data_IF_026696804749
#
_entry.id   IF_026696804749
#
_cell.length_a   1.000
_cell.length_b   1.000
_cell.length_c   1.000
_cell.angle_alpha   90.00
_cell.angle_beta   90.00
_cell.angle_gamma   90.00
#
_symmetry.space_group_name_H-M   'P 1'
#
loop_
_entity.id
_entity.type
_entity.pdbx_description
1 polymer ?
#
# COMPACT_ATOMS: atom_id res chain seq x y z
N UNK A 1 15.53 16.19 -8.80
CA UNK A 1 14.85 16.15 -7.87
C UNK A 1 15.56 16.34 -6.66
N UNK A 2 15.97 16.93 -5.54
CA UNK A 2 16.98 17.24 -4.46
C UNK A 2 16.16 17.10 -3.46
N UNK A 3 16.39 15.60 -2.98
CA UNK A 3 15.93 15.56 -1.13
C UNK A 3 16.80 16.09 -0.57
N UNK A 4 16.91 16.65 0.35
CA UNK A 4 18.00 17.47 1.46
C UNK A 4 18.21 16.01 2.37
N UNK A 5 19.80 16.28 2.96
CA UNK A 5 20.16 14.85 3.60
C UNK A 5 19.48 14.61 4.88
N UNK A 6 18.97 15.58 5.58
CA UNK A 6 18.24 16.06 6.95
C UNK A 6 16.68 16.23 6.70
N UNK A 7 16.13 15.74 5.38
CA UNK A 7 14.56 15.28 5.20
C UNK A 7 13.84 15.04 6.51
N UNK A 8 12.44 15.04 6.85
CA UNK A 8 12.08 14.04 7.76
C UNK A 8 11.40 12.97 7.31
N UNK A 9 11.22 12.52 5.94
CA UNK A 9 10.99 12.04 5.21
C UNK A 9 11.97 10.48 5.74
N UNK A 10 13.69 10.85 5.21
CA UNK A 10 14.74 9.63 5.78
C UNK A 10 14.93 9.49 7.54
N UNK A 11 14.82 10.67 7.74
CA UNK A 11 14.99 10.04 9.73
C UNK A 11 14.20 10.11 10.38
N UNK A 12 12.54 10.89 10.06
CA UNK A 12 11.50 10.39 10.84
C UNK A 12 10.24 9.63 10.16
N UNK A 13 10.97 8.91 8.68
CA UNK A 13 9.62 8.40 8.08
C UNK A 13 8.46 9.17 8.04
N UNK A 14 8.76 10.25 7.82
CA UNK A 14 7.28 11.56 7.44
C UNK A 14 7.07 11.05 5.58
N UNK A 15 6.18 10.03 5.66
CA UNK A 15 5.85 9.89 4.19
C UNK A 15 4.30 9.04 4.09
N UNK A 16 4.07 9.31 3.23
CA UNK A 16 2.64 7.54 2.95
C UNK A 16 2.87 7.63 1.32
N UNK A 17 2.43 6.65 0.63
CA UNK A 17 2.18 5.73 -0.59
C UNK A 17 1.02 5.50 -1.21
N UNK A 18 0.83 5.14 -2.16
CA UNK A 18 -0.47 4.51 -2.66
C UNK A 18 0.28 3.77 -4.11
N UNK A 19 -0.65 2.59 -4.08
CA UNK A 19 -0.43 1.93 -5.53
C UNK A 19 -2.13 1.71 -5.87
N UNK A 20 -1.98 1.74 -7.15
CA UNK A 20 -2.68 1.28 -8.12
C UNK A 20 -2.44 0.80 -9.53
N UNK A 21 -3.34 0.53 -10.47
CA UNK A 21 -3.16 0.01 -11.67
C UNK A 21 -3.83 0.30 -12.64
N UNK A 22 -2.97 0.66 -13.98
CA UNK A 22 -3.52 0.88 -15.48
C UNK A 22 -3.98 -0.97 -16.01
N UNK A 23 -4.65 -1.09 -16.94
CA UNK A 23 -5.18 -2.03 -17.19
C UNK A 23 -5.72 -1.58 -18.52
N UNK A 24 -4.89 -2.29 -20.05
CA UNK A 24 -5.22 -2.18 -21.01
C UNK A 24 -6.45 -3.03 -21.08
N UNK A 25 -7.90 -2.70 -20.96
CA UNK A 25 -9.01 -3.94 -21.91
C UNK A 25 -8.86 -4.17 -23.42
N UNK A 26 -9.78 -4.95 -23.50
CA UNK A 26 -9.91 -5.74 -25.12
C UNK A 26 -10.44 -4.85 -26.11
N UNK A 27 -10.71 -4.15 -25.59
CA UNK A 27 -11.15 -2.76 -26.70
C UNK A 27 -9.82 -1.94 -27.10
N UNK A 28 -8.76 -2.12 -26.29
CA UNK A 28 -7.82 -1.00 -26.16
C UNK A 28 -7.77 -0.07 -25.31
N UNK A 29 -8.74 0.38 -24.95
CA UNK A 29 -8.88 1.41 -23.65
C UNK A 29 -8.00 1.27 -22.87
N UNK A 30 -7.84 2.07 -21.80
CA UNK A 30 -6.90 2.05 -20.79
C UNK A 30 -8.08 2.83 -18.85
N UNK A 31 -8.17 1.72 -18.31
CA UNK A 31 -9.05 1.66 -17.16
C UNK A 31 -8.08 1.89 -15.60
N UNK A 32 -8.39 3.00 -14.88
CA UNK A 32 -7.65 3.02 -13.47
C UNK A 32 -9.09 2.17 -12.70
N UNK A 33 -8.91 1.05 -11.99
CA UNK A 33 -9.60 0.81 -10.65
C UNK A 33 -9.91 1.74 -9.32
N UNK A 34 -11.00 2.58 -9.21
CA UNK A 34 -11.64 3.00 -7.98
C UNK A 34 -10.47 4.78 -7.54
N UNK A 35 -9.96 4.98 -8.33
CA UNK A 35 -8.67 5.57 -8.20
C UNK A 35 -9.15 7.06 -6.57
N UNK A 36 -10.39 7.33 -6.93
CA UNK A 36 -11.45 8.11 -6.07
C UNK A 36 -10.89 7.21 -4.41
N UNK A 37 -10.62 6.25 -4.22
CA UNK A 37 -10.72 5.31 -3.21
C UNK A 37 -9.33 5.38 -2.63
N UNK A 38 -8.33 5.51 -3.54
CA UNK A 38 -6.84 5.68 -3.31
C UNK A 38 -6.46 6.87 -2.78
N UNK A 39 -6.99 7.96 -3.79
CA UNK A 39 -7.31 9.29 -3.26
C UNK A 39 -7.29 9.72 -1.72
N UNK A 40 -8.52 9.57 -1.70
CA UNK A 40 -9.11 8.82 -0.57
C UNK A 40 -8.63 8.61 1.30
N UNK A 41 -7.69 7.56 0.73
CA UNK A 41 -7.18 7.05 1.71
C UNK A 41 -5.24 7.55 1.87
N UNK A 42 -5.11 8.53 1.15
CA UNK A 42 -3.84 9.28 1.03
C UNK A 42 -4.21 9.96 1.77
N UNK A 43 -5.28 10.97 1.66
CA UNK A 43 -5.66 11.85 2.35
C UNK A 43 -6.06 11.84 3.81
N UNK A 44 -6.70 10.14 4.23
CA UNK A 44 -6.27 9.90 5.67
C UNK A 44 -5.09 9.50 5.76
N UNK A 45 -4.18 9.24 5.05
CA UNK A 45 -2.40 8.66 5.61
C UNK A 45 -1.78 10.44 6.03
N UNK A 46 -1.98 11.30 5.12
CA UNK A 46 -1.72 12.30 4.75
C UNK A 46 -1.94 12.99 6.48
N UNK A 47 -3.61 12.93 6.58
CA UNK A 47 -3.85 13.77 7.88
C UNK A 47 -3.06 13.46 8.82
N UNK A 48 -3.01 11.54 9.07
CA UNK A 48 -2.37 10.91 10.30
C UNK A 48 -1.08 11.56 10.54
N UNK A 49 0.27 11.91 9.62
CA UNK A 49 1.32 12.61 9.37
C UNK A 49 1.39 13.87 9.27
N UNK A 50 0.31 14.56 9.72
CA UNK A 50 0.37 15.83 9.37
C UNK A 50 1.22 16.53 8.21
N UNK A 51 0.90 15.85 7.13
CA UNK A 51 1.20 16.26 5.35
C UNK A 51 -0.32 16.82 4.78
N UNK A 52 0.29 17.73 3.65
CA UNK A 52 -0.74 18.09 3.25
C UNK A 52 -1.69 17.36 2.15
N UNK A 53 -2.73 17.42 1.99
CA UNK A 53 -3.83 16.47 1.50
C UNK A 53 -3.57 16.83 0.23
N UNK A 54 -3.61 16.31 -0.98
CA UNK A 54 -3.47 16.22 -2.54
C UNK A 54 -4.98 15.81 -2.92
N UNK A 55 -6.09 17.07 -3.33
CA UNK A 55 -7.41 16.90 -4.05
C UNK A 55 -7.47 15.54 -4.56
N UNK A 56 -8.63 14.93 -4.21
CA UNK A 56 -9.36 13.92 -5.19
C UNK A 56 -8.70 13.84 -6.37
N UNK A 57 -9.53 15.41 -7.24
CA UNK A 57 -9.31 15.69 -8.96
C UNK A 57 -8.19 15.78 -8.90
N UNK A 58 -6.92 16.50 -8.61
CA UNK A 58 -5.44 16.18 -8.60
C UNK A 58 -4.87 15.11 -8.79
N UNK A 59 -5.50 14.41 -7.77
CA UNK A 59 -4.57 13.25 -7.85
C UNK A 59 -4.98 12.17 -8.93
N UNK A 60 -6.35 12.28 -9.40
CA UNK A 60 -7.16 11.64 -10.66
C UNK A 60 -6.34 11.77 -11.87
N UNK A 61 -6.33 13.84 -12.16
CA UNK A 61 -5.83 13.74 -13.26
C UNK A 61 -4.28 13.78 -13.14
N UNK A 62 -3.54 13.81 -12.19
CA UNK A 62 -2.04 12.82 -12.21
C UNK A 62 -2.03 11.76 -11.94
N UNK A 63 -2.66 10.90 -12.00
CA UNK A 63 -2.76 9.81 -12.52
C UNK A 63 -3.33 9.41 -13.75
N UNK A 64 -4.15 10.22 -14.30
CA UNK A 64 -4.18 10.18 -15.27
C UNK A 64 -3.09 10.72 -16.75
N UNK A 65 -2.53 11.48 -15.94
CA UNK A 65 -1.53 12.49 -16.82
C UNK A 65 0.01 11.23 -17.20
N UNK A 66 0.28 10.51 -15.90
CA UNK A 66 1.36 9.41 -16.07
C UNK A 66 1.02 8.53 -16.61
N UNK A 67 0.07 7.75 -16.72
CA UNK A 67 -0.37 6.38 -17.49
C UNK A 67 -0.36 7.36 -18.81
N UNK A 68 -1.13 8.95 -19.57
CA UNK A 68 -1.10 8.76 -20.58
C UNK A 68 0.36 9.13 -21.14
N UNK A 69 1.36 9.40 -20.43
CA UNK A 69 2.37 9.88 -21.01
C UNK A 69 3.75 8.25 -20.69
N UNK A 70 3.19 7.23 -20.07
CA UNK A 70 3.61 5.56 -20.51
C UNK A 70 2.66 4.95 -20.52
N UNK A 71 1.41 5.37 -21.65
CA UNK A 71 0.66 4.09 -22.36
C UNK A 71 1.28 3.26 -23.51
N UNK A 72 2.79 3.72 -23.73
CA UNK A 72 3.24 2.51 -24.37
C UNK A 72 3.92 1.72 -23.86
N UNK A 73 4.26 1.48 -22.45
CA UNK A 73 4.23 0.79 -21.71
C UNK A 73 3.32 0.32 -20.87
N UNK A 74 2.28 0.13 -20.99
CA UNK A 74 1.38 -0.70 -20.42
C UNK A 74 0.93 -2.24 -20.92
N UNK A 75 1.06 -2.89 -20.18
CA UNK A 75 1.23 -4.71 -21.01
C UNK A 75 -0.37 -4.62 -21.84
N UNK A 76 -0.13 -6.13 -22.84
CA UNK A 76 -1.21 -5.87 -23.70
C UNK A 76 -2.57 -6.66 -23.17
N UNK A 77 -3.21 -6.86 -23.24
CA UNK A 77 -4.81 -7.31 -22.85
C UNK A 77 -4.17 -8.73 -23.02
N UNK A 78 -4.99 -9.55 -22.30
CA UNK A 78 -4.62 -11.21 -21.72
C UNK A 78 -3.46 -11.55 -21.42
N UNK A 79 -2.71 -10.25 -21.01
CA UNK A 79 -1.01 -11.27 -20.38
C UNK A 79 -1.33 -11.36 -18.85
N UNK A 80 -2.24 -10.24 -18.01
CA UNK A 80 -1.79 -10.77 -16.76
C UNK A 80 -1.43 -9.22 -16.06
N UNK A 81 -0.90 -8.40 -16.81
CA UNK A 81 0.17 -7.50 -16.88
C UNK A 81 -0.79 -6.28 -16.62
N UNK A 82 -0.16 -5.18 -15.83
CA UNK A 82 -0.26 -4.03 -16.33
C UNK A 82 0.58 -2.84 -15.81
N UNK A 83 0.00 -1.42 -15.65
CA UNK A 83 1.20 -0.71 -15.25
C UNK A 83 1.02 -0.18 -14.11
N UNK A 84 1.56 -0.68 -13.34
CA UNK A 84 1.57 0.04 -11.81
C UNK A 84 2.19 1.30 -11.02
N UNK A 85 1.25 2.03 -10.98
CA UNK A 85 1.58 3.77 -10.29
C UNK A 85 1.82 3.53 -8.82
N UNK A 86 2.93 4.14 -8.17
CA UNK A 86 3.14 4.69 -7.04
C UNK A 86 3.02 6.25 -7.14
N UNK A 87 1.63 6.67 -6.41
CA UNK A 87 1.87 8.01 -6.05
C UNK A 87 2.21 8.31 -4.66
N UNK A 88 3.19 9.35 -4.60
CA UNK A 88 3.57 9.17 -2.96
C UNK A 88 3.84 10.99 -2.69
N UNK A 89 4.12 10.91 -1.04
CA UNK A 89 4.07 12.55 -0.16
C UNK A 89 4.86 12.01 0.21
N UNK A 90 6.09 13.11 0.37
CA UNK A 90 7.28 12.63 1.04
C UNK A 90 7.61 14.20 1.51
N UNK A 91 8.08 14.43 3.06
CA UNK A 91 8.37 15.73 3.60
C UNK A 91 10.24 15.95 3.54
N UNK A 92 10.30 16.91 2.93
CA UNK A 92 11.56 17.44 2.42
C UNK A 92 11.57 18.71 3.22
N UNK A 93 12.94 19.18 2.87
CA UNK A 93 13.58 20.70 3.62
C UNK A 93 14.34 20.48 4.82
N UNK A 94 14.90 21.36 4.95
CA UNK A 94 15.62 21.03 6.24
C UNK A 94 15.23 20.72 7.75
N UNK A 95 15.50 19.83 8.20
CA UNK A 95 14.63 19.64 9.46
C UNK A 95 15.68 18.85 10.34
N UNK A 96 16.18 19.07 11.59
CA UNK A 96 16.65 18.52 13.00
C UNK A 96 15.51 17.98 13.83
N UNK A 97 14.88 17.15 14.30
CA UNK A 97 14.53 16.64 15.39
C UNK A 97 12.58 16.57 14.66
N UNK A 98 12.15 16.08 15.75
CA UNK A 98 10.73 15.22 15.80
C UNK A 98 9.48 16.27 15.60
N UNK A 99 9.70 16.79 13.76
CA UNK A 99 8.20 17.86 14.00
C UNK A 99 7.87 17.90 12.49
N UNK A 100 7.02 18.32 12.24
CA UNK A 100 6.64 18.17 10.57
C UNK A 100 7.38 18.61 9.71
N UNK A 101 7.38 18.58 8.38
CA UNK A 101 8.78 19.09 7.86
C UNK A 101 8.00 20.13 6.94
N UNK A 102 9.18 21.37 6.49
CA UNK A 102 9.00 22.64 6.25
C UNK A 102 7.98 22.62 4.60
N UNK A 103 8.72 21.38 3.72
CA UNK A 103 8.27 21.83 2.63
C UNK A 103 7.77 20.13 2.18
N UNK A 104 7.35 19.50 0.95
CA UNK A 104 6.35 18.23 0.81
C UNK A 104 6.23 18.32 -0.24
N UNK A 105 6.71 17.05 -1.00
CA UNK A 105 6.59 16.81 -2.62
C UNK A 105 5.51 15.41 -2.54
N UNK A 106 4.92 15.65 -3.66
CA UNK A 106 3.80 15.03 -4.52
C UNK A 106 4.42 14.11 -5.61
N UNK A 107 4.44 13.07 -5.76
CA UNK A 107 5.12 12.52 -7.46
C UNK A 107 4.15 11.66 -7.66
N UNK A 108 4.65 10.81 -8.41
CA UNK A 108 4.29 9.52 -9.14
C UNK A 108 5.01 8.86 -10.05
N UNK A 109 5.53 7.76 -9.55
CA UNK A 109 6.27 6.94 -10.72
C UNK A 109 5.37 5.60 -11.11
N UNK A 110 5.73 5.08 -12.38
CA UNK A 110 5.19 4.02 -12.54
C UNK A 110 5.78 2.67 -13.56
N UNK A 111 5.34 1.68 -13.38
CA UNK A 111 6.62 0.66 -14.14
C UNK A 111 5.37 -0.44 -14.35
N UNK A 112 5.94 -1.31 -15.30
CA UNK A 112 4.89 -1.83 -15.87
C UNK A 112 5.40 -3.46 -14.96
N UNK A 113 4.68 -4.05 -14.45
CA UNK A 113 4.24 -5.54 -13.79
C UNK A 113 3.42 -6.62 -14.20
N UNK A 114 4.43 -7.64 -13.86
CA UNK A 114 3.31 -8.45 -14.67
C UNK A 114 2.42 -9.51 -13.16
N UNK A 115 1.88 -10.34 -13.34
CA UNK A 115 0.59 -11.24 -12.16
C UNK A 115 1.79 -10.98 -10.74
N UNK A 116 1.19 -10.63 -10.20
CA UNK A 116 1.40 -10.93 -8.28
C UNK A 116 2.29 -12.55 -8.11
N UNK A 117 1.51 -13.48 -8.08
CA UNK A 117 1.59 -14.87 -8.23
C UNK A 117 1.76 -15.05 -9.40
N UNK A 118 2.97 -15.66 -9.64
CA UNK A 118 3.32 -16.84 -10.88
C UNK A 118 2.59 -18.07 -9.73
N UNK A 119 1.75 -18.59 -11.42
CA UNK A 119 1.36 -20.19 -11.24
C UNK A 119 -0.59 -19.72 -10.59
N UNK A 120 -0.70 -18.23 -10.62
CA UNK A 120 -2.68 -18.05 -10.40
C UNK A 120 -2.94 -18.26 -9.10
N UNK A 121 -4.25 -19.23 -9.06
CA UNK A 121 -4.64 -19.08 -7.39
C UNK A 121 -4.22 -20.64 -6.90
N UNK A 122 -2.53 -20.60 -6.53
CA UNK A 122 -2.29 -21.34 -5.49
C UNK A 122 -2.13 -21.76 -4.54
N UNK A 123 -2.48 -22.67 -3.22
CA UNK A 123 -1.87 -22.68 -1.30
C UNK A 123 -1.21 -22.28 -1.71
N UNK A 124 -0.19 -21.42 -0.32
CA UNK A 124 0.44 -20.96 -0.03
C UNK A 124 0.40 -21.53 1.77
N UNK A 125 1.60 -21.46 2.33
CA UNK A 125 2.34 -21.86 3.60
C UNK A 125 2.35 -20.24 4.38
N UNK A 126 1.85 -19.85 5.33
CA UNK A 126 1.83 -18.82 5.83
C UNK A 126 2.42 -18.92 7.51
N UNK A 127 3.65 -18.12 7.53
CA UNK A 127 4.21 -17.71 9.14
C UNK A 127 3.16 -16.90 9.84
N UNK A 128 3.28 -17.52 11.19
CA UNK A 128 2.61 -16.99 12.15
C UNK A 128 3.71 -16.07 12.57
N UNK A 129 3.30 -14.66 12.77
CA UNK A 129 4.47 -13.75 13.14
C UNK A 129 4.51 -13.80 14.67
N UNK A 130 5.84 -13.95 15.40
CA UNK A 130 5.20 -12.92 16.85
C UNK A 130 6.07 -11.61 16.80
N UNK A 131 6.13 -10.74 15.86
CA UNK A 131 6.37 -9.27 15.81
C UNK A 131 4.54 -9.02 15.24
N UNK A 132 4.59 -8.00 15.88
CA UNK A 132 3.01 -6.90 15.50
C UNK A 132 3.38 -6.30 14.15
N UNK A 133 2.16 -6.20 13.03
CA UNK A 133 2.32 -5.44 12.23
C UNK A 133 2.16 -3.87 12.84
N UNK A 134 1.42 -3.07 13.15
CA UNK A 134 1.90 -2.07 14.05
C UNK A 134 1.38 -1.77 15.20
N UNK A 135 1.33 -1.27 15.89
CA UNK A 135 0.84 -0.69 17.37
C UNK A 135 -1.07 -0.40 17.06
N UNK A 136 -1.48 -0.58 18.13
CA UNK A 136 -3.30 -0.97 18.18
C UNK A 136 -3.71 0.37 17.65
N UNK A 137 -2.98 1.99 18.30
CA UNK A 137 -3.33 3.32 17.77
C UNK A 137 -2.53 3.78 16.91
N UNK A 138 -1.62 2.87 16.64
CA UNK A 138 -0.32 3.35 15.52
C UNK A 138 -0.73 4.20 14.59
N UNK A 139 -0.21 3.55 13.10
CA UNK A 139 0.09 4.16 11.80
C UNK A 139 -0.60 2.91 11.02
N UNK A 140 -1.25 1.79 11.71
CA UNK A 140 -1.70 0.54 10.66
C UNK A 140 -2.44 0.83 9.99
N UNK A 141 -3.76 1.40 10.32
CA UNK A 141 -4.53 2.13 8.88
C UNK A 141 -4.10 3.33 7.76
N UNK A 142 -2.92 3.81 8.04
CA UNK A 142 -2.22 5.16 7.01
C UNK A 142 -1.48 3.78 6.25
N UNK A 143 -1.39 4.44 5.27
CA UNK A 143 -0.30 3.55 4.09
C UNK A 143 1.02 4.70 3.80
N UNK A 144 1.84 4.27 5.06
CA UNK A 144 3.27 4.73 5.71
C UNK A 144 4.60 3.91 5.79
N UNK A 145 5.32 4.14 4.88
CA UNK A 145 6.71 3.16 5.04
C UNK A 145 6.88 2.64 5.86
N UNK A 146 6.47 3.49 7.70
CA UNK A 146 7.22 3.25 8.52
C UNK A 146 6.37 1.07 8.92
N UNK A 147 5.55 1.21 8.46
CA UNK A 147 4.40 -0.28 8.61
C UNK A 147 5.27 -1.38 7.66
N UNK A 148 5.68 -0.74 7.13
CA UNK A 148 6.48 -2.03 5.95
C UNK A 148 7.67 -2.56 6.23
N UNK A 149 8.56 -1.02 6.69
CA UNK A 149 10.41 -0.92 7.51
C UNK A 149 10.00 -2.33 8.25
N UNK A 150 8.82 -2.01 9.82
CA UNK A 150 8.72 -3.22 10.32
C UNK A 150 8.58 -4.42 10.12
N UNK A 151 8.18 -4.85 8.75
CA UNK A 151 7.38 -6.29 7.98
C UNK A 151 8.42 -6.83 7.83
N UNK A 152 9.69 -6.18 7.28
CA UNK A 152 10.90 -6.79 6.60
C UNK A 152 11.76 -7.96 7.63
N UNK A 153 11.58 -7.77 8.89
CA UNK A 153 12.41 -8.94 9.46
C UNK A 153 11.57 -9.85 9.47
N UNK A 154 10.10 -9.98 9.85
CA UNK A 154 9.61 -10.79 9.92
C UNK A 154 9.24 -11.65 8.51
N UNK A 155 9.17 -11.17 7.46
CA UNK A 155 8.69 -11.50 6.20
C UNK A 155 10.49 -12.16 5.48
N UNK A 156 11.92 -11.83 6.36
CA UNK A 156 12.56 -12.20 5.85
C UNK A 156 12.59 -13.83 6.63
N UNK A 157 12.52 -13.86 7.68
CA UNK A 157 11.94 -14.96 8.41
C UNK A 157 11.27 -15.94 7.98
N UNK A 158 10.10 -15.88 7.09
CA UNK A 158 8.83 -16.47 6.88
C UNK A 158 9.61 -17.07 5.41
N UNK A 159 10.56 -16.04 4.34
CA UNK A 159 11.12 -17.06 3.58
C UNK A 159 11.97 -17.53 3.66
N UNK A 160 13.17 -17.60 4.98
CA UNK A 160 13.99 -18.32 5.00
C UNK A 160 13.52 -19.84 5.56
N UNK A 161 12.47 -19.84 6.23
CA UNK A 161 11.31 -20.84 6.86
C UNK A 161 10.73 -21.21 5.83
N UNK A 162 10.72 -21.07 4.31
CA UNK A 162 10.04 -21.86 3.36
C UNK A 162 8.59 -21.43 3.04
N UNK A 163 8.09 -20.52 4.00
CA UNK A 163 6.91 -19.50 3.65
C UNK A 163 6.61 -18.85 3.26
N UNK A 164 5.51 -18.42 2.53
CA UNK A 164 5.19 -17.23 1.44
C UNK A 164 5.23 -16.04 1.79
N UNK A 165 4.63 -15.61 3.27
CA UNK A 165 4.56 -14.49 4.14
C UNK A 165 4.22 -14.77 5.45
N UNK A 166 3.81 -13.53 6.14
CA UNK A 166 3.84 -14.12 7.31
C UNK A 166 1.69 -13.46 7.75
N UNK A 167 1.71 -14.02 8.32
CA UNK A 167 0.53 -14.02 8.82
C UNK A 167 0.42 -13.40 10.31
N UNK A 168 -0.03 -11.68 10.65
CA UNK A 168 -0.46 -11.03 11.87
C UNK A 168 -1.70 -10.86 12.53
N UNK A 169 -0.91 -11.64 14.07
CA UNK A 169 -2.05 -11.35 14.98
C UNK A 169 -2.47 -9.91 15.33
N UNK A 170 -3.62 -9.81 15.99
CA UNK A 170 -3.64 -8.28 16.53
C UNK A 170 -3.33 -8.07 17.83
N UNK A 171 -2.35 -7.18 18.00
CA UNK A 171 -1.23 -6.46 18.49
C UNK A 171 -1.91 -6.28 20.28
N UNK A 172 -3.06 -6.60 20.60
CA UNK A 172 -3.42 -6.86 22.02
C UNK A 172 -3.44 -8.14 22.76
N UNK A 173 -4.20 -8.84 22.39
CA UNK A 173 -4.51 -9.94 22.48
C UNK A 173 -3.17 -11.20 21.60
N UNK A 174 -2.83 -11.13 20.61
CA UNK A 174 -2.15 -12.10 20.32
C UNK A 174 -3.35 -13.25 19.71
N UNK A 175 -4.25 -13.08 19.32
CA UNK A 175 -5.59 -13.99 19.30
C UNK A 175 -6.27 -14.56 18.03
N UNK A 176 -6.08 -12.96 17.24
CA UNK A 176 -7.11 -12.86 16.26
C UNK A 176 -5.93 -12.36 14.94
N UNK A 177 -6.28 -13.00 13.89
CA UNK A 177 -6.10 -12.73 12.73
C UNK A 177 -6.06 -11.15 12.18
N UNK A 178 -4.99 -10.24 11.85
CA UNK A 178 -5.01 -9.12 11.31
C UNK A 178 -5.06 -8.83 10.06
N UNK A 179 -3.71 -8.96 9.53
CA UNK A 179 -3.27 -8.84 8.11
C UNK A 179 -2.34 -9.80 8.01
N UNK A 180 -1.84 -10.52 6.17
CA UNK A 180 -1.10 -11.33 5.80
C UNK A 180 -0.14 -10.54 5.30
N UNK A 181 0.70 -10.32 5.21
CA UNK A 181 2.25 -9.88 4.70
C UNK A 181 1.59 -7.77 4.17
N UNK A 182 1.13 -7.74 3.21
CA UNK A 182 0.95 -6.80 2.75
C UNK A 182 -0.30 -6.78 2.01
N UNK A 183 -1.23 -7.70 2.08
CA UNK A 183 -3.08 -8.03 1.79
C UNK A 183 -3.89 -8.31 3.20
N UNK A 184 -5.04 -7.83 3.11
CA UNK A 184 -5.98 -8.40 3.87
C UNK A 184 -6.26 -9.39 4.07
N UNK A 185 -6.84 -9.91 5.05
CA UNK A 185 -7.40 -11.54 5.43
C UNK A 185 -8.67 -11.40 5.12
N UNK A 186 -8.73 -12.63 4.55
CA UNK A 186 -10.41 -12.51 4.24
C UNK A 186 -10.66 -14.28 4.74
N UNK A 187 -11.51 -14.59 5.55
CA UNK A 187 -11.63 -16.37 5.83
C UNK A 187 -13.05 -16.39 5.28
N UNK A 188 -13.90 -17.94 5.19
CA UNK A 188 -15.10 -18.46 4.85
C UNK A 188 -15.32 -19.30 6.29
N UNK A 189 -15.99 -18.85 6.57
CA UNK A 189 -16.88 -19.84 7.96
C UNK A 189 -17.78 -21.08 7.43
N UNK A 190 -17.53 -21.90 8.25
CA UNK A 190 -18.40 -23.31 7.97
C UNK A 190 -19.85 -22.79 7.44
N UNK A 191 -20.29 -21.98 7.58
CA UNK A 191 -21.55 -21.30 7.20
C UNK A 191 -22.04 -20.56 6.48
N UNK A 192 -20.53 -20.40 5.22
CA UNK A 192 -20.82 -19.64 4.02
C UNK A 192 -20.54 -18.72 4.31
N UNK A 193 -19.93 -17.78 5.46
CA UNK A 193 -20.18 -16.52 5.57
C UNK A 193 -18.32 -15.66 5.04
N UNK A 194 -18.22 -14.70 4.29
CA UNK A 194 -16.91 -14.03 4.20
C UNK A 194 -16.65 -13.04 5.60
N UNK A 195 -15.61 -13.36 6.15
CA UNK A 195 -15.13 -12.62 7.33
C UNK A 195 -13.63 -11.61 7.00
N UNK A 196 -13.77 -10.49 7.29
CA UNK A 196 -12.47 -9.80 7.53
C UNK A 196 -12.21 -9.07 8.81
N UNK A 197 -11.22 -9.18 9.35
CA UNK A 197 -10.98 -8.15 10.50
C UNK A 197 -11.01 -6.55 10.69
N UNK A 198 -11.90 -7.00 11.81
CA UNK A 198 -12.61 -5.11 11.96
C UNK A 198 -11.49 -4.64 13.04
N UNK A 199 -10.39 -3.51 12.98
CA UNK A 199 -9.78 -3.31 13.72
C UNK A 199 -8.76 -1.98 13.38
N UNK A 200 -9.04 -1.16 14.26
CA UNK A 200 -8.24 0.47 13.70
C UNK A 200 -6.51 0.42 13.44
N UNK A 201 -6.54 -0.91 13.54
CA UNK A 201 -4.87 -1.08 12.99
C UNK A 201 -4.69 -1.51 11.58
N UNK A 202 -5.87 -2.07 10.99
CA UNK A 202 -5.89 -2.66 9.56
C UNK A 202 -5.68 -1.81 8.77
N UNK A 203 -4.87 -2.21 7.86
CA UNK A 203 -5.35 -0.76 6.28
C UNK A 203 -6.22 -1.03 5.55
N UNK A 204 -6.91 -0.34 5.21
CA UNK A 204 -8.74 -0.15 4.38
C UNK A 204 -8.08 -0.26 3.09
N UNK A 205 -8.13 -1.92 2.60
CA UNK A 205 -7.77 -2.48 1.24
C UNK A 205 -8.58 -1.66 0.19
N UNK A 206 -8.57 -1.13 -0.90
CA UNK A 206 -9.83 -0.97 -1.57
C UNK A 206 -10.26 -1.89 -2.07
N UNK A 207 -9.55 -3.20 -2.44
CA UNK A 207 -10.49 -4.46 -3.30
C UNK A 207 -11.28 -4.91 -2.17
N UNK A 208 -10.99 -4.37 -0.48
CA UNK A 208 -11.96 -4.66 0.47
C UNK A 208 -12.71 -4.49 0.98
N UNK A 209 -12.76 -3.14 -0.11
CA UNK A 209 -13.90 -2.03 0.34
C UNK A 209 -14.54 -2.43 -0.83
N UNK A 210 -14.30 -3.42 -2.15
CA UNK A 210 -14.96 -3.28 -3.22
C UNK A 210 -16.12 -5.33 -3.34
N UNK A 211 -15.55 -5.60 -2.15
CA UNK A 211 -16.32 -7.38 -1.92
C UNK A 211 -17.21 -6.98 -1.07
#
# INVERSE_FOLDING_TARGET
>A
MCIRDSSTALHYGQQCFEGLKAYRCKDGSINLFRPDQNAARMQRSCARLLMPQVSTEQFIEACKAVVKANERFIPPYGTGGALYLRPFVIGVGDNIGVRTAPEFIFSIFAIPVGAYFKGGLTPHNFLISSYDRAAPQGTGAAKVGGNYAASLMPGAQAKKASFADCIYLDPLTHSKIEEVGSANFFGITHDDKFVTPNSPSVLPGITRLSL
#
